data_IF_303909429472
#
_entry.id   IF_303909429472
#
_cell.length_a   1.000
_cell.length_b   1.000
_cell.length_c   1.000
_cell.angle_alpha   90.00
_cell.angle_beta   90.00
_cell.angle_gamma   90.00
#
_symmetry.space_group_name_H-M   'P 1'
#
loop_
_entity.id
_entity.type
_entity.pdbx_description
1 polymer ?
#
# COMPACT_ATOMS: atom_id res chain seq x y z
N UNK A 1 -16.21 12.46 0.37
CA UNK A 1 -15.59 12.40 1.54
C UNK A 1 -14.24 11.34 1.89
N UNK A 2 -12.94 11.80 1.23
CA UNK A 2 -11.76 11.24 1.81
C UNK A 2 -11.94 10.83 3.19
N UNK A 3 -12.31 9.44 3.98
CA UNK A 3 -11.80 9.27 5.29
C UNK A 3 -10.49 9.52 5.68
N UNK A 4 -10.32 10.29 6.11
CA UNK A 4 -9.24 11.10 7.14
C UNK A 4 -9.42 9.84 8.23
N UNK A 5 -7.85 8.83 8.28
CA UNK A 5 -7.49 8.14 9.41
C UNK A 5 -7.57 8.97 10.42
N UNK A 6 -8.06 8.87 11.35
CA UNK A 6 -8.38 8.97 13.42
C UNK A 6 -6.94 8.26 13.39
N UNK A 7 -5.97 9.65 14.01
CA UNK A 7 -4.31 8.86 14.47
C UNK A 7 -4.39 8.10 15.82
N UNK A 8 -5.83 8.46 16.36
CA UNK A 8 -5.66 7.06 17.69
C UNK A 8 -6.06 5.87 16.87
N UNK A 9 -6.66 5.52 15.89
CA UNK A 9 -7.01 4.10 15.42
C UNK A 9 -5.65 3.75 14.51
N UNK A 10 -4.93 4.28 14.10
CA UNK A 10 -3.95 4.01 13.43
C UNK A 10 -2.92 3.89 14.49
N UNK A 11 -2.92 4.44 15.30
CA UNK A 11 -1.89 3.92 16.75
C UNK A 11 -1.85 2.45 17.15
N UNK A 12 -3.32 2.27 17.40
CA UNK A 12 -3.75 0.99 17.77
C UNK A 12 -3.66 -0.30 16.73
N UNK A 13 -3.13 0.21 15.35
CA UNK A 13 -2.96 -1.04 14.23
C UNK A 13 -1.68 -1.27 14.47
N UNK A 14 -0.94 0.16 14.48
CA UNK A 14 0.60 0.40 14.48
C UNK A 14 0.69 -0.70 16.27
N UNK A 15 0.22 -0.71 17.09
CA UNK A 15 0.67 -1.42 18.32
C UNK A 15 0.38 -2.94 18.20
N UNK A 16 -0.81 -3.07 17.48
CA UNK A 16 -1.09 -4.96 17.38
C UNK A 16 0.83 -5.05 16.34
N UNK A 17 1.22 -4.48 15.47
CA UNK A 17 1.93 -4.69 14.38
C UNK A 17 3.23 -4.42 15.37
N UNK A 18 3.69 -4.01 16.45
CA UNK A 18 4.76 -3.83 16.91
C UNK A 18 4.90 -5.07 18.25
N UNK A 19 3.72 -5.41 18.36
CA UNK A 19 3.19 -6.28 19.67
C UNK A 19 3.64 -8.16 18.29
N UNK A 20 3.50 -7.85 17.18
CA UNK A 20 3.80 -8.93 16.53
C UNK A 20 4.99 -9.05 15.52
N UNK A 21 6.09 -7.94 15.85
CA UNK A 21 7.37 -8.04 15.04
C UNK A 21 8.13 -7.99 16.82
N UNK A 22 7.33 -8.19 17.77
CA UNK A 22 8.42 -8.25 18.93
C UNK A 22 8.89 -6.86 19.46
N UNK A 23 8.63 -5.82 18.48
CA UNK A 23 9.39 -4.70 18.82
C UNK A 23 9.05 -3.67 19.93
N UNK A 24 9.80 -4.20 21.04
CA UNK A 24 10.26 -3.54 21.93
C UNK A 24 11.18 -2.20 22.05
N UNK A 25 10.70 -0.75 22.13
CA UNK A 25 11.57 0.52 22.28
C UNK A 25 12.41 0.00 23.61
N UNK A 26 13.42 0.37 23.64
CA UNK A 26 14.07 0.95 24.91
C UNK A 26 13.94 1.65 25.93
N UNK A 27 13.57 2.94 25.23
CA UNK A 27 13.64 4.40 25.84
C UNK A 27 12.61 5.06 25.90
N UNK A 28 11.54 4.53 25.05
CA UNK A 28 10.15 5.38 24.93
C UNK A 28 9.18 4.24 25.17
N UNK A 29 8.01 4.35 25.38
CA UNK A 29 6.92 3.65 25.65
C UNK A 29 6.37 3.19 24.12
N UNK A 30 5.74 1.85 24.04
CA UNK A 30 5.17 1.78 23.19
C UNK A 30 4.38 2.80 22.66
N UNK A 31 3.40 3.10 23.08
CA UNK A 31 2.48 3.89 22.81
C UNK A 31 2.56 5.12 22.60
N UNK A 32 3.99 5.87 22.82
CA UNK A 32 4.75 6.97 22.09
C UNK A 32 5.31 6.70 20.27
N UNK A 33 5.94 5.48 20.86
CA UNK A 33 6.36 5.09 19.18
C UNK A 33 5.08 5.14 18.40
N UNK A 34 4.16 4.38 18.80
CA UNK A 34 3.55 4.01 17.91
C UNK A 34 2.48 5.30 17.48
N UNK A 35 1.95 6.35 18.46
CA UNK A 35 1.47 7.23 17.97
C UNK A 35 2.37 8.36 16.76
N UNK A 36 3.56 8.29 17.05
CA UNK A 36 4.78 9.16 16.26
C UNK A 36 4.70 8.07 15.03
N UNK A 37 4.82 7.05 15.03
CA UNK A 37 4.64 6.00 13.72
C UNK A 37 3.36 6.63 13.22
N UNK A 38 2.43 6.83 13.82
CA UNK A 38 0.79 6.80 13.38
C UNK A 38 0.61 8.64 12.56
N UNK A 39 1.48 10.17 13.31
CA UNK A 39 1.66 10.79 12.81
C UNK A 39 2.30 10.99 11.46
N UNK A 40 3.58 9.89 11.61
CA UNK A 40 4.15 9.76 10.18
C UNK A 40 3.93 8.94 9.20
N UNK A 41 3.11 8.17 9.13
CA UNK A 41 2.09 7.78 7.93
C UNK A 41 0.71 8.31 7.58
N UNK A 42 0.56 8.64 8.88
CA UNK A 42 -0.29 10.18 8.46
C UNK A 42 -0.32 11.36 7.31
N UNK A 43 1.62 11.41 7.17
CA UNK A 43 1.70 12.52 6.32
C UNK A 43 2.06 13.49 7.24
N UNK A 44 2.99 13.49 8.71
CA UNK A 44 3.52 14.52 9.26
C UNK A 44 5.00 13.90 9.09
N UNK A 45 5.92 15.50 8.79
CA UNK A 45 7.03 15.12 8.47
C UNK A 45 7.84 14.61 9.85
N UNK A 46 8.90 13.66 9.96
CA UNK A 46 9.80 12.72 10.74
C UNK A 46 10.06 13.34 11.61
N UNK A 47 10.69 15.04 11.04
CA UNK A 47 10.90 16.04 11.83
C UNK A 47 9.90 16.89 13.01
N UNK A 48 8.77 16.75 13.10
CA UNK A 48 8.02 16.85 13.45
C UNK A 48 6.36 16.03 14.31
N UNK A 49 7.37 14.84 14.39
CA UNK A 49 6.62 13.73 15.51
C UNK A 49 7.25 13.74 17.03
N UNK A 50 6.86 13.33 17.99
CA UNK A 50 7.72 13.49 19.09
C UNK A 50 8.92 12.46 18.92
N UNK A 51 9.49 11.77 18.41
CA UNK A 51 10.00 10.86 18.40
C UNK A 51 11.77 11.55 17.48
N UNK A 52 13.10 11.62 18.01
CA UNK A 52 14.36 11.88 17.38
C UNK A 52 13.92 10.97 15.78
N UNK A 53 14.06 12.07 14.69
CA UNK A 53 14.45 11.40 13.17
C UNK A 53 15.11 10.19 12.97
N UNK A 54 16.15 10.31 13.33
CA UNK A 54 16.50 8.16 13.13
C UNK A 54 15.69 7.48 13.88
N UNK A 55 15.25 7.88 14.85
CA UNK A 55 14.86 6.03 16.18
C UNK A 55 13.47 5.69 15.44
N UNK A 56 12.56 7.21 14.98
CA UNK A 56 11.15 7.18 14.06
C UNK A 56 11.48 6.33 12.81
N UNK A 57 12.43 6.77 12.17
CA UNK A 57 13.02 5.85 11.09
C UNK A 57 13.40 4.38 10.95
N UNK A 58 14.21 4.24 12.12
CA UNK A 58 13.80 2.84 12.61
C UNK A 58 13.45 2.12 12.78
N UNK A 59 12.25 2.14 13.59
CA UNK A 59 11.14 1.76 13.47
C UNK A 59 9.85 1.60 12.89
N UNK A 60 9.96 2.66 11.92
CA UNK A 60 9.36 2.67 10.52
C UNK A 60 10.10 2.07 9.59
N UNK A 61 11.19 1.78 9.34
CA UNK A 61 11.57 0.74 8.37
C UNK A 61 11.91 -0.78 8.93
N UNK A 62 11.28 -1.11 10.73
CA UNK A 62 11.14 -2.35 10.71
C UNK A 62 9.52 -3.12 10.69
N UNK A 63 8.76 -1.94 10.53
CA UNK A 63 7.06 -2.29 10.08
C UNK A 63 7.11 -2.29 9.01
N UNK A 64 8.02 -1.60 8.05
CA UNK A 64 8.25 -1.98 6.53
C UNK A 64 8.57 -2.85 5.57
N UNK A 65 8.57 -3.89 6.65
CA UNK A 65 9.51 -4.83 6.02
C UNK A 65 8.36 -6.39 6.67
N UNK A 66 7.28 -6.19 7.02
CA UNK A 66 5.99 -6.98 7.34
C UNK A 66 5.41 -7.59 6.08
N UNK A 67 5.18 -8.82 6.06
CA UNK A 67 4.65 -9.29 5.08
C UNK A 67 3.59 -10.02 5.55
N UNK A 68 2.32 -9.47 4.54
CA UNK A 68 1.13 -10.10 4.96
C UNK A 68 0.33 -10.63 3.31
N UNK A 69 -0.39 -11.10 3.66
CA UNK A 69 -1.74 -11.35 2.51
C UNK A 69 -3.22 -10.68 2.61
N UNK A 70 -3.84 -11.18 1.87
CA UNK A 70 -5.13 -10.05 1.87
C UNK A 70 -5.84 -11.17 0.74
N UNK A 71 -7.55 -10.95 1.07
CA UNK A 71 -8.11 -12.22 -0.06
C UNK A 71 -8.33 -11.09 -1.48
N UNK A 72 -8.65 -12.55 -1.96
CA UNK A 72 -8.50 -11.48 -3.80
C UNK A 72 -9.71 -11.86 -4.43
N UNK A 73 -10.56 -11.35 -5.41
CA UNK A 73 -11.87 -12.00 -6.33
C UNK A 73 -11.63 -11.58 -7.47
N UNK A 74 -10.02 -11.62 -8.27
CA UNK A 74 -9.59 -11.91 -9.53
C UNK A 74 -10.48 -10.83 -10.41
N UNK A 75 -11.01 -9.50 -9.68
CA UNK A 75 -11.22 -8.14 -11.01
C UNK A 75 -9.62 -7.31 -9.77
N UNK A 76 -9.47 -6.98 -10.71
CA UNK A 76 -7.86 -5.66 -10.76
C UNK A 76 -8.16 -4.52 -11.29
N UNK A 77 -8.06 -3.24 -10.14
CA UNK A 77 -8.28 -1.80 -10.79
C UNK A 77 -6.36 -1.87 -10.57
N UNK A 78 -5.78 -1.09 -11.47
CA UNK A 78 -4.73 -0.70 -12.05
C UNK A 78 -4.78 0.68 -12.77
N UNK A 79 -3.73 0.89 -11.53
CA UNK A 79 -3.39 2.70 -12.16
C UNK A 79 -1.92 3.33 -11.26
N UNK A 80 -1.72 4.44 -11.99
CA UNK A 80 -0.48 5.34 -11.50
C UNK A 80 -0.42 6.36 -11.27
N UNK A 81 -0.34 6.78 -10.27
CA UNK A 81 0.29 7.62 -9.38
C UNK A 81 1.66 8.52 -9.70
N UNK A 82 1.51 9.61 -10.12
CA UNK A 82 2.96 10.48 -10.19
C UNK A 82 3.34 10.96 -8.93
N UNK A 83 4.55 10.64 -8.19
CA UNK A 83 4.80 11.56 -7.21
C UNK A 83 6.11 12.20 -7.37
N UNK A 84 6.45 13.93 -7.07
CA UNK A 84 7.49 14.33 -7.25
C UNK A 84 7.93 14.76 -5.89
N UNK A 85 9.28 14.43 -5.77
CA UNK A 85 10.28 14.97 -4.77
C UNK A 85 10.61 16.42 -4.85
N UNK A 86 11.35 17.11 -3.74
CA UNK A 86 11.74 18.56 -3.32
C UNK A 86 12.50 19.25 -4.58
N UNK A 87 13.42 17.69 -4.64
CA UNK A 87 14.34 18.38 -5.61
C UNK A 87 14.11 18.35 -7.35
N UNK A 88 12.69 17.98 -7.30
CA UNK A 88 12.39 18.19 -8.99
C UNK A 88 12.28 16.73 -9.30
N UNK A 89 12.92 15.64 -8.74
CA UNK A 89 12.91 14.04 -9.45
C UNK A 89 11.36 13.98 -9.69
N UNK A 90 10.55 13.22 -10.17
CA UNK A 90 8.97 12.12 -9.70
C UNK A 90 9.60 10.58 -10.14
N UNK A 91 8.85 10.15 -9.57
CA UNK A 91 8.45 8.63 -9.77
C UNK A 91 6.89 8.32 -9.78
N UNK A 92 6.53 7.02 -10.50
CA UNK A 92 5.51 6.36 -10.74
C UNK A 92 5.49 5.55 -9.88
N UNK A 93 4.53 5.54 -8.95
CA UNK A 93 3.88 4.70 -8.36
C UNK A 93 2.42 3.74 -8.84
N UNK A 94 2.86 2.47 -9.43
CA UNK A 94 2.15 1.93 -9.82
C UNK A 94 0.99 0.89 -8.57
N UNK A 95 0.08 0.82 -9.26
CA UNK A 95 -0.80 -0.06 -7.83
C UNK A 95 -1.85 -0.27 -8.49
N UNK A 96 -2.01 -1.73 -7.74
CA UNK A 96 -3.41 -2.97 -7.95
C UNK A 96 -4.18 -2.58 -7.12
N UNK A 97 -5.40 -2.80 -7.06
CA UNK A 97 -6.17 -2.92 -6.08
C UNK A 97 -7.69 -4.16 -6.75
N UNK A 98 -7.50 -4.79 -5.52
CA UNK A 98 -8.94 -5.39 -5.71
C UNK A 98 -10.35 -4.63 -5.73
N UNK A 99 -11.04 -5.16 -6.75
CA UNK A 99 -12.35 -3.57 -6.57
C UNK A 99 -13.20 -4.87 -5.84
N UNK A 100 -13.30 -5.95 -5.45
CA UNK A 100 -14.26 -6.00 -4.49
C UNK A 100 -14.01 -5.87 -3.09
N UNK A 101 -12.85 -6.52 -3.25
CA UNK A 101 -12.23 -6.55 -1.30
C UNK A 101 -12.11 -5.02 -1.06
N UNK A 102 -11.60 -4.13 -2.11
CA UNK A 102 -11.15 -3.29 -1.84
C UNK A 102 -9.38 -3.31 -1.41
N UNK A 103 -8.94 -4.78 -1.58
CA UNK A 103 -7.24 -4.78 -1.30
C UNK A 103 -6.13 -4.17 -1.86
N UNK A 104 -5.39 -3.75 -1.87
CA UNK A 104 -3.75 -3.68 -2.34
C UNK A 104 -3.36 -4.73 -2.32
N UNK A 105 -2.96 -5.50 -3.10
CA UNK A 105 -2.00 -6.45 -2.70
C UNK A 105 -1.02 -6.12 -3.04
N UNK A 106 -0.70 -5.57 -4.19
CA UNK A 106 1.21 -4.80 -4.79
C UNK A 106 0.67 -3.59 -5.19
N UNK A 107 1.98 -2.86 -5.07
CA UNK A 107 2.25 -1.75 -5.49
C UNK A 107 4.03 -1.57 -6.16
N UNK A 108 4.09 -0.75 -6.73
CA UNK A 108 5.69 -0.82 -7.13
C UNK A 108 6.37 0.69 -7.76
N UNK A 109 7.40 1.27 -7.26
CA UNK A 109 7.74 2.11 -8.14
C UNK A 109 8.50 2.69 -9.03
N UNK A 110 8.70 2.98 -9.94
CA UNK A 110 8.94 3.03 -11.55
C UNK A 110 9.88 4.62 -11.40
N UNK A 111 10.77 4.70 -12.14
CA UNK A 111 11.24 6.58 -12.92
C UNK A 111 10.26 6.82 -14.04
N UNK A 112 10.26 5.24 -15.10
CA UNK A 112 9.71 5.77 -16.32
C UNK A 112 8.38 4.77 -16.15
N UNK A 113 7.68 5.08 -16.96
CA UNK A 113 6.49 4.18 -17.37
C UNK A 113 6.22 3.71 -18.82
N UNK A 114 5.96 2.05 -18.81
CA UNK A 114 6.43 1.62 -19.99
C UNK A 114 5.42 0.30 -19.70
N UNK A 115 5.47 -0.58 -20.38
CA UNK A 115 4.46 -1.67 -20.78
C UNK A 115 5.27 -2.82 -19.99
N UNK A 116 6.39 -2.67 -19.93
CA UNK A 116 7.46 -3.61 -19.41
C UNK A 116 7.02 -3.30 -17.78
N UNK A 117 6.55 -2.72 -17.43
CA UNK A 117 6.27 -2.66 -15.98
C UNK A 117 5.03 -3.22 -15.70
N UNK A 118 3.40 -3.71 -16.62
CA UNK A 118 3.31 -4.06 -16.71
C UNK A 118 3.22 -5.66 -16.58
N UNK A 119 4.13 -6.08 -17.23
CA UNK A 119 4.87 -7.43 -16.86
C UNK A 119 5.36 -7.57 -15.47
N UNK A 120 6.39 -6.84 -14.52
CA UNK A 120 6.28 -6.87 -13.67
C UNK A 120 5.41 -6.80 -12.40
N UNK A 121 3.96 -6.14 -12.85
CA UNK A 121 2.72 -6.56 -11.61
C UNK A 121 2.20 -7.24 -12.06
N UNK A 122 1.86 -7.74 -13.50
CA UNK A 122 1.35 -9.33 -13.81
C UNK A 122 2.09 -10.56 -12.43
N UNK A 123 3.28 -10.65 -12.77
CA UNK A 123 4.17 -11.51 -12.24
C UNK A 123 4.41 -11.71 -10.74
N UNK A 124 3.99 -10.60 -10.35
CA UNK A 124 3.65 -10.35 -8.86
C UNK A 124 2.00 -10.68 -8.48
N UNK A 125 0.85 -10.15 -9.22
CA UNK A 125 -0.11 -10.54 -8.66
C UNK A 125 -0.15 -12.06 -8.89
N UNK A 126 0.41 -12.67 -10.36
CA UNK A 126 0.24 -14.00 -10.23
C UNK A 126 0.69 -15.28 -8.47
N UNK A 127 1.69 -14.02 -8.16
CA UNK A 127 2.08 -14.90 -6.94
C UNK A 127 1.39 -14.05 -5.64
N UNK A 128 1.05 -13.20 -5.68
CA UNK A 128 -0.13 -12.73 -4.78
C UNK A 128 -1.27 -13.62 -5.11
N UNK A 129 -1.93 -13.50 -5.93
CA UNK A 129 -3.30 -14.87 -6.22
C UNK A 129 -3.30 -16.23 -5.50
N UNK A 130 -1.73 -16.97 -5.95
CA UNK A 130 -1.82 -18.18 -5.20
C UNK A 130 -1.48 -18.60 -3.79
N UNK A 131 -0.88 -16.97 -3.29
CA UNK A 131 -0.63 -16.52 -2.09
C UNK A 131 -2.28 -16.64 -1.23
N UNK A 132 -3.28 -16.02 -2.00
CA UNK A 132 -4.91 -15.38 -1.72
C UNK A 132 -5.71 -16.82 -1.58
N UNK A 133 -5.34 -17.59 -2.69
CA UNK A 133 -5.92 -19.27 -2.86
C UNK A 133 -5.78 -19.95 -1.66
N UNK A 134 -4.12 -19.92 -1.44
CA UNK A 134 -3.91 -21.03 0.09
C UNK A 134 -4.42 -20.47 0.95
N UNK A 135 -4.19 -19.12 1.87
CA UNK A 135 -4.76 -18.77 2.63
C UNK A 135 -6.08 -18.79 2.90
N UNK A 136 -6.99 -18.15 1.88
CA UNK A 136 -7.94 -17.69 2.20
C UNK A 136 -9.19 -18.56 1.53
N UNK A 137 -8.54 -19.56 0.78
CA UNK A 137 -9.16 -20.73 -0.09
C UNK A 137 -10.17 -20.09 -1.06
N UNK A 138 -10.04 -18.87 -1.37
CA UNK A 138 -10.67 -18.48 -2.92
C UNK A 138 -10.72 -18.77 -3.80
N UNK A 139 -11.52 -19.42 -4.34
CA UNK A 139 -11.94 -19.60 -6.13
C UNK A 139 -11.67 -18.43 -6.86
N UNK A 140 -10.58 -17.98 -7.98
CA UNK A 140 -10.91 -17.14 -8.66
C UNK A 140 -11.59 -17.56 -10.35
N UNK A 141 -11.92 -17.95 -10.61
CA UNK A 141 -12.25 -18.41 -12.02
C UNK A 141 -12.02 -17.69 -13.28
N UNK A 142 -11.76 -16.06 -12.89
CA UNK A 142 -11.80 -15.46 -14.04
C UNK A 142 -10.94 -14.18 -13.56
N UNK A 143 -9.64 -13.53 -13.89
CA UNK A 143 -8.88 -12.66 -13.83
C UNK A 143 -9.16 -11.63 -15.10
N UNK A 144 -9.34 -10.58 -14.24
CA UNK A 144 -9.52 -9.26 -15.41
C UNK A 144 -8.76 -8.72 -14.18
N UNK A 145 -7.96 -7.24 -15.61
CA UNK A 145 -7.43 -6.10 -15.20
C UNK A 145 -8.01 -4.98 -15.83
N UNK A 146 -8.86 -3.84 -15.16
CA UNK A 146 -9.50 -2.87 -15.61
C UNK A 146 -8.26 -1.27 -15.34
N UNK A 147 -8.17 -0.65 -16.56
CA UNK A 147 -7.81 0.21 -16.59
C UNK A 147 -7.52 1.69 -17.41
N UNK A 148 -6.76 2.71 -17.21
CA UNK A 148 -7.45 4.02 -18.03
C UNK A 148 -7.49 3.79 -19.54
N UNK A 149 -6.78 3.07 -20.09
CA UNK A 149 -6.82 2.96 -21.19
C UNK A 149 -4.87 3.64 -21.84
N UNK A 150 -4.17 3.82 -21.32
CA UNK A 150 -3.01 4.28 -21.52
C UNK A 150 -2.13 3.38 -21.73
N UNK A 151 -1.33 3.91 -22.94
CA UNK A 151 -0.33 2.87 -23.87
C UNK A 151 -0.11 1.98 -23.18
N UNK A 152 0.93 2.53 -22.00
CA UNK A 152 1.77 1.29 -21.09
C UNK A 152 0.73 0.04 -20.84
N UNK A 153 -0.64 0.14 -20.92
CA UNK A 153 -1.53 -1.25 -20.85
C UNK A 153 -1.82 -1.58 -21.86
N UNK A 154 -1.24 -1.44 -23.11
CA UNK A 154 -1.48 -2.13 -24.66
C UNK A 154 -0.31 -3.63 -24.38
N UNK A 155 0.25 -3.85 -23.53
CA UNK A 155 0.82 -4.79 -22.91
C UNK A 155 0.27 -6.14 -22.30
N UNK A 156 -1.01 -5.92 -21.84
CA UNK A 156 -2.15 -7.32 -21.69
C UNK A 156 -2.67 -7.80 -22.59
N UNK A 157 -2.77 -6.74 -23.89
CA UNK A 157 -3.32 -7.57 -24.93
C UNK A 157 -2.18 -8.58 -25.65
N UNK A 158 -0.92 -8.14 -25.93
CA UNK A 158 0.88 -9.19 -26.24
C UNK A 158 0.12 -9.80 -25.56
N UNK A 159 -0.19 -10.54 -24.08
CA UNK A 159 0.33 -11.24 -23.46
C UNK A 159 -1.16 -11.92 -23.17
N UNK A 160 -1.79 -11.85 -24.27
CA UNK A 160 -3.20 -12.61 -23.81
C UNK A 160 -3.98 -12.41 -22.56
N UNK A 161 -3.86 -11.57 -21.89
CA UNK A 161 -4.37 -11.43 -20.31
C UNK A 161 -5.74 -10.43 -20.45
N UNK A 162 -6.50 -11.29 -19.70
CA UNK A 162 -8.32 -10.36 -19.94
C UNK A 162 -7.88 -9.19 -19.40
N UNK A 163 -8.38 -7.93 -20.25
CA UNK A 163 -8.40 -6.57 -19.70
C UNK A 163 -9.39 -5.52 -20.21
N UNK A 164 -10.25 -4.91 -19.50
CA UNK A 164 -10.82 -3.92 -19.85
C UNK A 164 -10.72 -1.94 -20.02
N UNK A 165 -10.80 -1.48 -20.53
CA UNK A 165 -10.45 -0.07 -20.43
C UNK A 165 -11.78 0.44 -19.89
N UNK A 166 -11.82 1.14 -18.38
CA UNK A 166 -12.65 1.75 -17.86
C UNK A 166 -13.73 3.21 -18.43
N UNK A 167 -14.62 3.09 -19.05
CA UNK A 167 -14.73 4.59 -19.13
C UNK A 167 -15.13 5.48 -18.22
N UNK A 168 -15.14 6.97 -18.16
CA UNK A 168 -15.67 7.93 -17.86
C UNK A 168 -16.87 7.58 -16.51
N UNK A 169 -17.59 6.84 -17.34
CA UNK A 169 -18.66 6.44 -15.25
C UNK A 169 -18.41 5.90 -14.88
N UNK A 170 -17.45 5.00 -15.28
CA UNK A 170 -17.11 3.47 -14.16
C UNK A 170 -15.61 3.55 -13.77
N UNK A 171 -15.11 4.71 -13.52
CA UNK A 171 -13.68 5.41 -12.90
C UNK A 171 -13.60 5.65 -11.56
N UNK A 172 -15.71 5.57 -11.04
CA UNK A 172 -15.32 6.27 -9.68
C UNK A 172 -15.49 4.86 -8.59
N UNK A 173 -15.04 3.87 -9.17
CA UNK A 173 -14.68 2.67 -8.36
C UNK A 173 -13.35 2.23 -8.35
N UNK A 174 -12.57 2.38 -9.27
CA UNK A 174 -11.21 2.51 -9.24
C UNK A 174 -10.81 3.95 -8.74
N UNK A 175 -11.33 5.13 -9.32
CA UNK A 175 -10.76 6.42 -8.44
C UNK A 175 -10.68 6.68 -7.08
N UNK A 176 -12.05 6.11 -6.61
CA UNK A 176 -12.82 6.00 -5.07
C UNK A 176 -11.34 5.70 -4.18
N UNK A 177 -11.03 4.41 -4.92
CA UNK A 177 -9.97 3.90 -4.23
C UNK A 177 -8.39 4.31 -3.83
N UNK A 178 -8.41 4.79 -5.36
CA UNK A 178 -6.77 5.93 -5.32
C UNK A 178 -7.28 7.27 -4.82
N UNK A 179 -8.21 7.92 -5.05
CA UNK A 179 -8.46 9.76 -4.51
C UNK A 179 -8.17 9.22 -3.45
N UNK A 180 -8.23 8.83 -2.45
CA UNK A 180 -7.95 8.50 -0.87
C UNK A 180 -5.96 8.65 -1.11
N UNK A 181 -5.56 7.44 -1.64
CA UNK A 181 -4.20 7.49 -1.77
C UNK A 181 -3.33 8.57 -2.63
N UNK A 182 -4.27 9.42 -3.96
CA UNK A 182 -3.82 10.53 -4.74
C UNK A 182 -3.12 11.52 -3.40
N UNK A 183 -4.95 11.44 -2.82
CA UNK A 183 -4.15 13.13 -1.81
C UNK A 183 -3.80 13.09 -0.63
N UNK A 184 -3.10 11.57 -0.26
CA UNK A 184 -1.89 11.59 0.59
C UNK A 184 -0.68 11.39 -0.20
N UNK A 185 -0.52 10.74 -1.21
CA UNK A 185 0.76 11.31 -2.05
C UNK A 185 0.43 12.34 -2.91
N UNK A 186 -0.16 13.51 -2.55
CA UNK A 186 -0.09 15.23 -2.94
C UNK A 186 0.17 15.81 -1.57
N UNK A 187 -0.47 15.03 -0.66
CA UNK A 187 0.31 15.68 0.27
C UNK A 187 2.24 15.33 0.63
N UNK A 188 2.33 14.82 0.25
CA UNK A 188 3.77 13.71 0.53
C UNK A 188 4.59 14.58 -0.39
N UNK A 189 4.03 15.35 -1.56
CA UNK A 189 5.18 16.60 -2.05
C UNK A 189 5.40 17.51 -1.12
N UNK A 190 4.50 17.95 0.05
CA UNK A 190 5.42 18.66 0.77
C UNK A 190 6.17 18.03 2.11
N UNK A 191 5.47 16.85 2.24
CA UNK A 191 6.21 16.24 3.33
C UNK A 191 8.02 15.32 3.22
N UNK A 192 8.03 14.59 2.33
CA UNK A 192 9.50 13.79 2.45
C UNK A 192 10.68 15.11 1.70
N UNK A 193 10.96 14.21 2.99
CA UNK A 193 12.63 15.22 3.29
C UNK A 193 13.30 15.31 2.00
N UNK A 194 14.08 16.40 1.90
CA UNK A 194 14.61 17.13 0.55
C UNK A 194 15.61 15.76 -0.24
N UNK A 195 16.16 15.04 0.69
CA UNK A 195 17.36 13.80 0.54
C UNK A 195 16.16 12.79 0.26
N UNK A 196 14.79 12.46 0.33
CA UNK A 196 14.13 11.17 0.20
C UNK A 196 14.37 10.39 -1.25
N UNK A 197 14.64 9.40 -1.23
CA UNK A 197 15.15 8.11 -2.06
C UNK A 197 13.72 7.34 -2.90
N UNK A 198 14.28 6.62 -3.23
CA UNK A 198 13.24 5.92 -3.94
C UNK A 198 12.99 4.79 -3.23
N UNK A 199 13.72 3.94 -2.23
CA UNK A 199 13.81 3.63 -0.81
C UNK A 199 12.95 3.98 0.16
N UNK A 200 13.51 5.19 0.56
CA UNK A 200 12.00 6.04 1.34
C UNK A 200 11.14 5.96 0.89
N UNK A 201 10.70 6.12 -0.05
CA UNK A 201 9.02 5.80 -0.58
C UNK A 201 8.66 4.32 -0.82
N UNK A 202 9.36 3.48 -0.99
CA UNK A 202 9.29 2.09 -0.82
C UNK A 202 8.49 2.23 0.60
N UNK A 203 9.31 2.34 1.60
CA UNK A 203 9.32 2.14 2.89
C UNK A 203 7.93 2.21 3.24
N UNK A 204 7.91 3.97 2.89
CA UNK A 204 6.27 4.41 3.49
C UNK A 204 5.64 3.61 3.17
N UNK A 205 5.00 3.60 1.70
CA UNK A 205 3.73 3.04 0.48
C UNK A 205 3.82 1.53 1.34
N UNK A 206 4.90 1.10 1.43
CA UNK A 206 4.63 -0.58 2.19
C UNK A 206 3.61 -0.48 3.61
N UNK A 207 4.31 0.59 4.49
CA UNK A 207 3.52 0.47 5.97
C UNK A 207 2.51 1.22 5.71
N UNK A 208 2.22 1.96 4.55
CA UNK A 208 0.52 2.96 4.42
C UNK A 208 -0.03 1.73 4.05
N UNK A 209 0.18 0.93 2.77
CA UNK A 209 -0.49 -0.30 2.24
C UNK A 209 -0.93 -1.70 3.06
N UNK A 210 0.24 -1.82 4.09
CA UNK A 210 -0.40 -2.60 5.03
C UNK A 210 -1.10 -2.02 6.02
N UNK A 211 -0.99 -1.16 6.75
CA UNK A 211 -2.36 -0.18 7.56
C UNK A 211 -3.70 -0.04 6.72
N UNK A 212 -3.47 0.64 5.72
CA UNK A 212 -4.75 0.39 5.03
C UNK A 212 -5.46 -0.78 4.37
N UNK A 213 -4.49 -2.23 4.29
CA UNK A 213 -5.22 -3.47 3.99
C UNK A 213 -5.83 -4.13 5.67
N UNK A 214 -5.28 -3.35 6.53
CA UNK A 214 -5.73 -4.14 8.14
C UNK A 214 -6.86 -3.21 8.49
N UNK A 215 -7.11 -2.34 8.00
CA UNK A 215 -8.05 -1.41 8.45
C UNK A 215 -9.59 -1.59 7.29
N UNK A 216 -9.64 -1.98 5.85
CA UNK A 216 -10.32 -1.97 5.21
C UNK A 216 -11.05 -3.28 4.85
N UNK A 217 -9.63 -4.26 4.61
CA UNK A 217 -9.86 -5.41 4.41
C UNK A 217 -9.57 -6.90 5.27
N UNK A 218 -9.59 -8.14 5.55
CA UNK A 218 -9.24 -8.97 5.80
C UNK A 218 -7.75 -9.61 5.94
N UNK A 219 -7.06 -9.30 6.75
CA UNK A 219 -5.68 -9.02 6.33
C UNK A 219 -4.58 -10.49 7.35
N UNK A 220 -4.13 -11.11 6.75
CA UNK A 220 -3.11 -12.21 7.66
C UNK A 220 -1.69 -11.76 7.26
N UNK A 221 -1.13 -11.48 8.59
CA UNK A 221 -0.11 -11.74 8.84
C UNK A 221 1.10 -12.89 8.32
N UNK A 222 2.24 -12.46 7.44
CA UNK A 222 2.71 -13.92 7.29
C UNK A 222 4.12 -13.43 7.95
N UNK A 223 4.60 -14.25 8.78
CA UNK A 223 5.67 -14.54 9.55
C UNK A 223 5.77 -15.54 9.84
N UNK A 224 7.10 -16.36 9.60
CA UNK A 224 7.86 -17.50 9.64
C UNK A 224 7.34 -18.66 9.39
N UNK A 225 6.14 -18.69 8.61
CA UNK A 225 5.28 -20.05 8.87
C UNK A 225 3.83 -20.02 9.60
N UNK A 226 3.86 -18.55 10.39
CA UNK A 226 2.58 -18.36 11.13
C UNK A 226 1.58 -17.70 10.51
N UNK A 227 0.47 -17.53 10.24
CA UNK A 227 -0.58 -16.75 9.61
C UNK A 227 -1.15 -16.37 10.69
N UNK A 228 -1.23 -14.98 11.28
CA UNK A 228 -2.20 -14.28 12.25
C UNK A 228 -3.09 -13.30 11.17
N UNK A 229 -4.36 -13.36 11.49
CA UNK A 229 -5.62 -12.46 11.15
C UNK A 229 -6.13 -11.62 11.91
N UNK A 230 -5.19 -10.43 10.75
CA UNK A 230 -6.09 -9.41 11.88
C UNK A 230 -7.08 -8.59 11.32
N UNK A 231 -7.81 -8.76 12.20
CA UNK A 231 -9.12 -8.14 11.82
C UNK A 231 -9.97 -7.04 13.07
N UNK A 232 -9.46 -6.00 12.92
CA UNK A 232 -9.76 -4.69 13.03
C UNK A 232 -11.29 -4.14 13.37
N UNK A 233 -12.09 -4.25 13.98
CA UNK A 233 -13.76 -3.84 14.01
C UNK A 233 -13.52 -2.57 13.82
N UNK A 234 -14.22 -1.91 12.92
CA UNK A 234 -14.09 -0.29 12.80
C UNK A 234 -15.38 0.03 13.10
N UNK A 235 -15.46 0.22 14.78
CA UNK A 235 -16.32 0.53 15.94
C UNK A 235 -16.35 2.27 15.43
#
# INVERSE_FOLDING_TARGET
MGTRWKVPVLTQVILVLMEYINLSPRFYSRETVASALANYVSGLSSWRTMLPHSTLLYYHRRLSYVKYAVPLSGVYAIDEAKVRLTNGQYYYVWIVRDVKTKAIPFFMITSVRSGVHVLVVLANMKRAEEVARRIFKVRMDKVIYLHDGATAYNAFSWLNVEHEKVMFNERDYAEQGFRSLKHRLASMEFHFPWNSNKFTIVRWLSTFFLIYNILYTPTYLLDKGVIINVNISNE
#
